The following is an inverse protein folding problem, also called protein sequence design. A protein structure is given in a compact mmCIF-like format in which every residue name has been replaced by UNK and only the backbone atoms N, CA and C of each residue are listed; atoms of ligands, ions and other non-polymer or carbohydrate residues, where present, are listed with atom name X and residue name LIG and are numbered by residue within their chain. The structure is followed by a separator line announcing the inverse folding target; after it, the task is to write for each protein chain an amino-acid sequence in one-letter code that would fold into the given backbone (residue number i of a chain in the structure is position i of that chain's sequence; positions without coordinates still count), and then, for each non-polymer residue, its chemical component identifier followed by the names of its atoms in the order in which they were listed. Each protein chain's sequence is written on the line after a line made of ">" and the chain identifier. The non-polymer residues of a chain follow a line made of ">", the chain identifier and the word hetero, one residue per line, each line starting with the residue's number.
data_IF_251128879743
#
_entry.id   IF_251128879743
#
_cell.length_a   1.000
_cell.length_b   1.000
_cell.length_c   1.000
_cell.angle_alpha   90.00
_cell.angle_beta   90.00
_cell.angle_gamma   90.00
#
_symmetry.space_group_name_H-M   'P 1'
#
loop_
_entity.id
_entity.type
_entity.pdbx_description
1 polymer ?
#
# COMPACT_ATOMS: atom_id res chain seq x y z
N UNK A 1 5.14 5.26 31.82
CA UNK A 1 4.39 5.72 30.49
C UNK A 1 3.87 5.75 29.79
N UNK A 2 2.46 6.19 29.73
CA UNK A 2 1.75 5.15 29.18
C UNK A 2 1.15 6.24 27.66
N UNK A 3 0.91 5.92 26.44
CA UNK A 3 1.27 6.29 24.95
C UNK A 3 -0.32 4.91 24.67
N UNK A 4 -0.15 6.11 23.53
CA UNK A 4 -1.84 5.49 22.50
C UNK A 4 -1.28 5.31 21.26
N UNK A 5 -1.60 4.30 20.45
CA UNK A 5 -1.88 4.86 18.99
C UNK A 5 -3.02 3.64 18.48
N UNK A 6 -2.75 4.17 16.61
CA UNK A 6 -3.63 3.15 16.31
C UNK A 6 -3.17 2.41 15.41
N UNK A 7 -3.78 1.38 14.68
CA UNK A 7 -3.60 -0.23 14.14
C UNK A 7 -4.41 0.31 12.81
N UNK A 8 -3.34 0.26 11.92
CA UNK A 8 -3.84 0.88 10.80
C UNK A 8 -3.42 0.21 9.51
N UNK A 9 -3.62 -1.23 9.19
CA UNK A 9 -2.97 -1.45 7.52
C UNK A 9 -2.90 -0.78 6.43
N UNK A 10 -1.07 -0.87 6.35
CA UNK A 10 -0.71 0.21 5.00
C UNK A 10 -1.88 -0.39 4.00
N UNK A 11 -2.10 -1.63 3.67
CA UNK A 11 -3.40 -1.81 2.55
C UNK A 11 -4.36 -1.75 2.36
N UNK A 12 -5.16 -0.76 3.68
CA UNK A 12 -6.27 -0.35 4.14
C UNK A 12 -6.69 0.99 4.18
N UNK A 13 -5.38 2.13 3.67
CA UNK A 13 -5.31 3.42 3.12
C UNK A 13 -5.86 3.74 2.15
N UNK A 14 -6.49 4.70 1.37
CA UNK A 14 -7.41 4.88 0.20
C UNK A 14 -5.83 5.05 -0.95
N UNK A 15 -6.51 4.89 -2.08
CA UNK A 15 -5.83 4.68 -3.26
C UNK A 15 -6.43 4.22 -4.50
N UNK A 16 -6.36 5.26 -5.79
CA UNK A 16 -6.89 4.92 -6.55
C UNK A 16 -6.28 3.72 -7.52
N UNK A 17 -5.64 3.10 -6.87
CA UNK A 17 -5.19 2.15 -7.65
C UNK A 17 -5.05 0.92 -7.03
N UNK A 18 -5.99 0.66 -6.59
CA UNK A 18 -6.41 -0.76 -6.27
C UNK A 18 -6.33 -0.84 -4.40
N UNK A 19 -4.83 -0.54 -4.15
CA UNK A 19 -4.38 -1.01 -2.41
C UNK A 19 -3.47 0.27 -1.74
N UNK A 20 -4.02 -0.01 -0.88
CA UNK A 20 -3.03 1.84 -0.07
C UNK A 20 -1.28 0.97 -0.01
N UNK A 21 -0.77 2.42 -0.27
CA UNK A 21 0.53 2.44 -0.33
C UNK A 21 1.26 3.22 0.46
N UNK A 22 2.89 2.97 0.62
CA UNK A 22 3.37 4.04 1.31
C UNK A 22 3.77 5.14 0.68
N UNK A 23 2.19 6.18 -0.01
CA UNK A 23 2.77 7.26 -0.57
C UNK A 23 2.13 8.52 -0.28
N UNK A 24 1.52 9.15 -0.22
CA UNK A 24 1.04 10.62 0.21
C UNK A 24 -0.12 10.06 0.90
N UNK A 25 -0.80 9.49 0.85
CA UNK A 25 -2.22 9.01 2.06
C UNK A 25 -1.43 8.77 2.90
N UNK A 26 -0.33 7.75 2.93
CA UNK A 26 0.30 7.33 4.40
C UNK A 26 1.15 8.42 5.29
N UNK A 27 1.53 9.51 4.71
CA UNK A 27 1.77 10.86 4.91
C UNK A 27 1.06 11.44 5.80
N UNK A 28 -0.25 11.21 4.89
CA UNK A 28 -1.29 12.43 5.58
C UNK A 28 -1.66 11.76 6.63
N UNK A 29 -2.12 10.40 6.89
CA UNK A 29 -2.21 9.44 7.95
C UNK A 29 -1.29 9.92 8.88
N UNK A 30 -0.48 9.93 9.05
CA UNK A 30 1.31 10.32 9.69
C UNK A 30 0.76 11.67 10.51
N UNK A 31 0.18 12.53 9.16
CA UNK A 31 0.08 13.79 10.41
C UNK A 31 -1.21 13.81 11.04
N UNK A 32 -1.98 13.54 10.71
CA UNK A 32 -3.07 12.94 11.42
C UNK A 32 -3.34 12.47 12.63
N UNK A 33 -2.28 11.56 12.89
CA UNK A 33 -1.91 10.68 14.05
C UNK A 33 -1.29 11.91 14.90
N UNK A 34 -0.19 12.52 14.72
CA UNK A 34 0.21 13.77 15.05
C UNK A 34 -0.03 14.81 15.33
N UNK A 35 -1.41 15.34 15.06
CA UNK A 35 -2.21 16.23 15.24
C UNK A 35 -3.05 15.68 16.46
N UNK A 36 -3.78 14.02 16.48
CA UNK A 36 -4.69 13.52 17.37
C UNK A 36 -3.71 13.49 18.43
N UNK A 37 -2.62 13.62 18.87
CA UNK A 37 -1.48 12.95 19.89
C UNK A 37 -1.19 11.72 19.79
N UNK A 38 -1.24 10.96 19.03
CA UNK A 38 -1.16 9.10 19.05
C UNK A 38 0.33 9.24 18.87
N UNK A 39 0.84 8.09 19.62
CA UNK A 39 2.60 8.15 20.17
C UNK A 39 2.74 7.23 18.97
N UNK A 40 2.00 5.80 18.26
CA UNK A 40 2.11 4.69 17.82
C UNK A 40 1.35 4.95 16.70
N UNK A 41 2.28 4.31 15.67
CA UNK A 41 1.01 4.10 14.32
C UNK A 41 1.82 2.15 13.95
N UNK A 42 0.78 1.40 14.42
CA UNK A 42 0.57 -0.23 14.33
C UNK A 42 0.10 -0.56 13.16
N UNK A 43 1.08 -1.19 12.31
CA UNK A 43 0.95 -2.10 10.82
C UNK A 43 0.44 -3.65 11.16
N UNK A 44 0.25 -3.80 10.00
CA UNK A 44 0.58 -5.70 9.93
C UNK A 44 1.66 -5.87 9.29
N UNK A 45 2.49 -6.84 9.50
CA UNK A 45 3.62 -7.24 8.55
C UNK A 45 3.84 -6.58 7.18
N UNK A 46 4.48 -6.75 6.83
CA UNK A 46 5.04 -5.91 5.42
C UNK A 46 5.41 -6.86 4.23
N UNK A 47 6.05 -7.67 4.24
CA UNK A 47 6.37 -9.14 3.77
C UNK A 47 5.33 -9.32 2.61
N UNK A 48 5.78 -9.66 1.47
CA UNK A 48 4.75 -9.90 0.24
C UNK A 48 3.93 -10.96 0.57
N UNK A 49 2.30 -11.29 0.18
CA UNK A 49 1.56 -11.85 0.51
C UNK A 49 1.58 -13.45 -0.41
N UNK A 50 1.18 -14.49 0.18
CA UNK A 50 1.09 -16.16 -0.35
C UNK A 50 -0.06 -16.30 -0.48
N UNK A 51 -0.53 -17.18 -1.48
CA UNK A 51 -2.10 -17.92 -1.60
C UNK A 51 -3.04 -17.40 -0.50
N UNK A 52 -3.90 -16.55 -0.70
CA UNK A 52 -4.61 -16.75 0.18
C UNK A 52 -4.48 -14.98 0.99
N UNK A 53 -3.76 -14.24 0.63
CA UNK A 53 -3.09 -13.25 0.92
C UNK A 53 -3.49 -12.14 2.38
N UNK A 54 -2.95 -13.51 3.36
CA UNK A 54 -2.71 -13.32 4.48
C UNK A 54 -1.36 -12.60 4.73
N UNK A 55 -1.41 -11.07 5.62
CA UNK A 55 -0.23 -10.37 5.66
C UNK A 55 0.73 -11.61 6.71
N UNK A 56 0.42 -12.33 7.73
CA UNK A 56 1.07 -13.37 8.27
C UNK A 56 1.33 -14.28 7.63
N UNK A 57 1.00 -15.20 6.36
CA UNK A 57 1.76 -16.11 5.65
C UNK A 57 2.71 -15.49 4.34
N UNK A 58 3.78 -15.36 4.67
CA UNK A 58 4.70 -14.88 3.29
C UNK A 58 5.46 -15.92 3.21
N UNK A 59 5.80 -16.16 1.96
CA UNK A 59 7.08 -16.47 1.81
C UNK A 59 8.70 -16.35 1.52
N UNK A 60 8.65 -15.29 1.83
CA UNK A 60 9.89 -14.10 2.46
C UNK A 60 9.68 -13.30 3.44
N UNK A 61 10.25 -13.82 4.43
CA UNK A 61 10.42 -12.61 5.96
C UNK A 61 10.95 -11.60 5.66
N UNK A 62 12.29 -11.49 5.04
CA UNK A 62 13.03 -10.22 4.94
C UNK A 62 12.70 -9.25 3.68
N UNK A 63 11.35 -9.86 2.86
CA UNK A 63 11.57 -8.74 1.26
C UNK A 63 9.95 -7.91 1.82
N UNK A 64 10.25 -6.98 1.59
CA UNK A 64 9.11 -5.75 1.06
C UNK A 64 7.99 -6.25 0.58
N UNK A 65 6.46 -6.18 0.73
CA UNK A 65 5.63 -6.45 -0.34
C UNK A 65 5.92 -5.20 -1.44
N UNK A 66 5.41 -5.34 -2.45
CA UNK A 66 5.86 -4.73 -3.64
C UNK A 66 4.79 -3.73 -4.21
N UNK A 67 3.27 -4.58 -3.67
CA UNK A 67 2.29 -3.93 -3.30
C UNK A 67 2.23 -2.60 -2.50
N UNK A 68 2.59 -2.49 -1.71
CA UNK A 68 3.31 -1.15 -1.53
C UNK A 68 3.87 0.42 -1.59
N UNK A 69 4.50 -0.45 -2.89
CA UNK A 69 5.16 0.89 -3.75
C UNK A 69 4.24 1.63 -3.75
N UNK A 70 4.10 2.60 -4.12
CA UNK A 70 3.07 4.03 -4.41
C UNK A 70 3.84 4.34 -6.43
N UNK A 71 2.81 3.96 -7.06
CA UNK A 71 2.98 4.37 -8.38
C UNK A 71 3.24 5.77 -8.57
N UNK A 72 2.65 6.85 -7.76
CA UNK A 72 2.57 8.33 -7.96
C UNK A 72 4.28 8.74 -7.65
N UNK A 73 4.65 8.29 -6.89
CA UNK A 73 6.13 8.47 -6.20
C UNK A 73 7.34 8.12 -7.33
N UNK A 74 6.79 6.75 -7.91
CA UNK A 74 7.87 6.70 -8.96
C UNK A 74 7.48 7.16 -9.95
N UNK A 75 6.19 8.03 -10.89
CA UNK A 75 6.26 8.71 -11.21
C UNK A 75 6.88 10.00 -11.01
N UNK A 76 6.73 10.45 -10.40
CA UNK A 76 7.66 11.61 -9.70
C UNK A 76 9.00 11.36 -10.05
N UNK A 77 9.97 10.40 -9.70
CA UNK A 77 11.21 9.57 -9.80
C UNK A 77 11.43 9.76 -11.38
N UNK A 78 10.69 9.77 -12.50
CA UNK A 78 10.92 9.43 -13.55
C UNK A 78 11.15 8.58 -13.79
N UNK A 79 10.54 7.06 -12.92
CA UNK A 79 10.94 5.40 -13.03
C UNK A 79 9.25 4.88 -13.98
N UNK A 80 8.49 5.78 -13.60
CA UNK A 80 7.26 5.34 -14.63
C UNK A 80 6.61 6.79 -14.72
N UNK A 81 5.97 6.47 -16.23
CA UNK A 81 4.99 7.44 -16.73
C UNK A 81 3.64 6.92 -16.37
N UNK A 82 3.02 8.32 -16.10
CA UNK A 82 1.03 8.46 -15.62
C UNK A 82 0.74 7.42 -16.55
N UNK A 83 0.81 7.34 -17.85
CA UNK A 83 0.20 7.08 -19.31
C UNK A 83 0.06 5.17 -18.72
N UNK A 84 1.19 4.65 -18.05
CA UNK A 84 1.37 3.36 -17.98
C UNK A 84 0.33 2.71 -16.66
N UNK A 85 0.59 3.74 -15.91
CA UNK A 85 -0.92 3.01 -14.45
C UNK A 85 -2.17 3.82 -14.85
N UNK A 86 -2.35 5.02 -14.89
CA UNK A 86 -3.75 6.09 -14.90
C UNK A 86 -4.54 5.40 -15.85
N UNK A 87 -4.38 4.34 -16.42
CA UNK A 87 -5.34 4.04 -17.41
C UNK A 87 -6.29 2.66 -17.19
N UNK A 88 -5.40 1.64 -16.61
CA UNK A 88 -5.92 0.09 -15.59
C UNK A 88 -6.98 0.78 -15.12
N UNK A 89 -7.71 -0.14 -15.19
CA UNK A 89 -9.24 -0.35 -13.80
C UNK A 89 -8.34 -1.54 -12.67
N UNK A 90 -8.31 -0.89 -11.63
CA UNK A 90 -8.16 -1.39 -10.77
C UNK A 90 -9.32 -2.71 -10.22
N UNK A 91 -10.23 -2.59 -10.61
CA UNK A 91 -11.61 -2.99 -10.36
C UNK A 91 -12.16 -3.23 -9.15
N UNK A 92 -11.86 -2.49 -8.40
CA UNK A 92 -11.94 -2.23 -6.83
C UNK A 92 -12.28 -0.77 -6.40
N UNK A 93 -12.96 0.15 -5.47
CA UNK A 93 -12.99 1.07 -4.69
C UNK A 93 -12.07 1.01 -3.78
N UNK A 94 -12.40 2.65 -3.27
CA UNK A 94 -11.13 2.84 -2.45
C UNK A 94 -11.29 2.21 -1.21
N UNK A 95 -11.89 1.75 -0.62
CA UNK A 95 -12.61 0.71 0.45
C UNK A 95 -11.93 -0.41 0.32
N UNK A 96 -12.09 -1.34 -0.89
CA UNK A 96 -12.07 -2.72 -0.98
C UNK A 96 -10.85 -3.03 -2.27
N UNK A 97 -10.08 -3.82 -2.32
CA UNK A 97 -9.14 -4.48 -2.53
C UNK A 97 -9.54 -5.92 -3.27
N UNK A 98 -9.24 -5.81 -4.81
CA UNK A 98 -9.22 -7.17 -5.50
C UNK A 98 -7.78 -7.74 -5.87
N UNK A 99 -7.19 -8.68 -4.52
CA UNK A 99 -6.00 -9.23 -4.91
C UNK A 99 -5.66 -9.75 -6.13
N UNK A 100 -6.84 -10.74 -7.20
CA UNK A 100 -6.70 -11.29 -8.18
C UNK A 100 -5.91 -10.10 -9.28
N UNK A 101 -7.00 -9.15 -9.61
CA UNK A 101 -6.09 -7.70 -10.13
C UNK A 101 -5.34 -7.74 -9.94
N UNK A 102 -4.85 -7.12 -8.54
CA UNK A 102 -3.62 -6.51 -8.09
C UNK A 102 -2.59 -7.29 -8.26
N UNK A 103 -2.10 -8.91 -8.75
CA UNK A 103 -1.28 -10.07 -9.21
C UNK A 103 -1.27 -10.04 -10.63
N UNK A 104 -2.36 -9.87 -11.16
CA UNK A 104 -1.92 -9.65 -12.62
C UNK A 104 -0.99 -8.43 -13.22
N UNK A 105 -1.97 -7.02 -12.48
CA UNK A 105 -2.05 -5.88 -13.25
C UNK A 105 -0.67 -5.19 -12.33
N UNK A 106 -0.65 -5.39 -11.12
CA UNK A 106 0.63 -4.45 -10.14
C UNK A 106 1.88 -5.23 -10.81
N UNK A 107 1.72 -6.20 -10.71
CA UNK A 107 3.04 -6.75 -11.21
C UNK A 107 3.29 -6.38 -12.54
N UNK A 108 2.45 -6.21 -13.64
CA UNK A 108 3.03 -5.98 -15.28
C UNK A 108 3.17 -4.13 -15.07
N UNK A 109 2.45 -3.44 -14.08
CA UNK A 109 2.95 -2.00 -14.16
C UNK A 109 4.50 -2.24 -13.81
N UNK A 110 4.80 -3.21 -12.66
CA UNK A 110 6.07 -2.86 -12.19
C UNK A 110 7.14 -3.41 -12.49
N UNK A 111 7.06 -4.41 -13.81
CA UNK A 111 7.98 -4.76 -14.84
C UNK A 111 8.67 -3.81 -15.83
N UNK A 112 7.44 -2.87 -16.04
CA UNK A 112 8.08 -2.09 -17.43
C UNK A 112 8.98 -1.33 -16.98
#
# INVERSE_FOLDING_TARGET
>A
MRASGILMPISSLPSPYGIGTMGAAARSFVDFLVKSGQAYWQILPVCPTSYGDSPYQSFSTFAGNPYFIDLDDLAKQGLLLPEEYASIDWECTPDCINYGVMYEKRYAVLRC
#
